data_IF_047251402294
#
_entry.id   IF_047251402294
#
_cell.length_a   1.000
_cell.length_b   1.000
_cell.length_c   1.000
_cell.angle_alpha   90.00
_cell.angle_beta   90.00
_cell.angle_gamma   90.00
#
_symmetry.space_group_name_H-M   'P 1'
#
loop_
_entity.id
_entity.type
_entity.pdbx_description
1 polymer ?
#
# COMPACT_ATOMS: atom_id res chain seq x y z
N UNK A 1 12.25 0.99 2.60
CA UNK A 1 10.74 1.70 2.65
C UNK A 1 10.64 2.33 4.28
N UNK A 2 11.43 2.03 5.54
CA UNK A 2 11.67 2.31 6.80
C UNK A 2 11.56 4.13 6.42
N UNK A 3 12.76 4.39 5.89
CA UNK A 3 13.27 5.83 6.27
C UNK A 3 12.11 6.56 5.45
N UNK A 4 11.04 6.40 4.23
CA UNK A 4 10.07 7.26 4.03
C UNK A 4 8.84 7.31 5.12
N UNK A 5 8.31 6.08 5.73
CA UNK A 5 7.62 6.41 6.92
C UNK A 5 7.98 6.93 8.23
N UNK A 6 9.32 6.69 8.53
CA UNK A 6 9.45 7.27 9.78
C UNK A 6 10.47 8.46 9.85
N UNK A 7 10.41 8.84 8.84
CA UNK A 7 11.11 10.45 8.49
C UNK A 7 9.82 11.50 8.00
N UNK A 8 8.93 11.11 7.27
CA UNK A 8 8.01 11.70 6.57
C UNK A 8 6.39 11.64 7.25
N UNK A 9 6.37 10.50 7.41
CA UNK A 9 4.80 9.73 7.59
C UNK A 9 5.02 9.70 9.44
N UNK A 10 5.58 9.30 10.24
CA UNK A 10 5.52 10.04 11.66
C UNK A 10 5.42 11.05 12.21
N UNK A 11 6.44 12.29 11.38
CA UNK A 11 6.31 13.36 12.44
C UNK A 11 4.82 14.15 11.89
N UNK A 12 4.37 13.94 10.97
CA UNK A 12 2.41 14.44 10.99
C UNK A 12 2.01 13.64 11.79
N UNK A 13 2.01 12.63 11.94
CA UNK A 13 0.97 11.52 12.57
C UNK A 13 1.36 11.56 13.82
N UNK A 14 2.90 11.36 14.65
CA UNK A 14 2.67 11.82 16.23
C UNK A 14 2.53 13.17 16.48
N UNK A 15 2.48 14.25 15.40
CA UNK A 15 1.97 15.53 15.99
C UNK A 15 0.06 15.49 16.13
N UNK A 16 -0.30 15.21 15.00
CA UNK A 16 -1.50 14.77 15.80
C UNK A 16 -2.33 13.86 16.56
N UNK A 17 -1.60 12.34 16.68
CA UNK A 17 -1.80 11.72 17.51
C UNK A 17 -1.18 11.70 19.21
N UNK A 18 -0.33 12.68 19.03
CA UNK A 18 0.32 13.56 20.41
C UNK A 18 1.33 12.62 21.05
N UNK A 19 2.45 11.84 19.82
CA UNK A 19 3.48 11.09 20.86
C UNK A 19 3.31 10.03 21.38
N UNK A 20 2.48 9.16 20.64
CA UNK A 20 2.03 7.87 21.12
C UNK A 20 3.55 6.54 21.05
N UNK A 21 4.34 6.95 22.08
CA UNK A 21 5.36 5.96 22.40
C UNK A 21 4.97 4.73 23.48
N UNK A 22 5.14 3.81 23.09
CA UNK A 22 4.56 2.61 23.82
C UNK A 22 5.50 2.14 24.50
N UNK A 23 6.85 2.87 23.89
CA UNK A 23 7.94 1.92 24.43
C UNK A 23 8.29 1.71 25.49
N UNK A 24 7.44 2.68 26.34
CA UNK A 24 8.10 2.66 27.87
C UNK A 24 7.14 1.94 28.42
N UNK A 25 6.47 0.71 27.98
CA UNK A 25 5.23 0.23 28.66
C UNK A 25 6.03 -1.39 28.77
N UNK A 26 6.58 -1.88 30.19
CA UNK A 26 7.33 -3.02 30.42
C UNK A 26 6.74 -3.67 31.52
N UNK A 27 6.59 -4.85 31.66
CA UNK A 27 5.94 -5.45 32.79
C UNK A 27 7.28 -6.20 33.65
N UNK A 28 7.60 -6.19 34.75
CA UNK A 28 9.38 -6.73 35.43
C UNK A 28 8.66 -7.35 36.23
N UNK A 29 9.05 -8.65 35.54
CA UNK A 29 8.73 -9.67 36.23
C UNK A 29 10.11 -10.17 37.53
N UNK A 30 10.66 -9.16 38.33
CA UNK A 30 11.48 -9.27 39.23
C UNK A 30 11.42 -8.99 40.65
N UNK A 31 10.25 -8.30 40.56
CA UNK A 31 9.36 -7.76 41.88
C UNK A 31 10.33 -6.10 42.42
N UNK A 32 11.05 -5.73 41.37
CA UNK A 32 11.38 -4.33 41.90
C UNK A 32 11.11 -3.57 40.60
N UNK A 33 10.57 -2.10 40.54
CA UNK A 33 10.27 -1.32 39.62
C UNK A 33 11.63 -0.53 39.05
N UNK A 34 11.92 -0.70 37.82
CA UNK A 34 12.68 0.11 37.40
C UNK A 34 12.15 1.66 36.19
N UNK A 35 12.51 2.70 36.33
CA UNK A 35 12.03 3.57 35.77
C UNK A 35 11.82 3.41 34.47
N UNK A 36 12.94 2.64 33.48
CA UNK A 36 13.13 2.40 32.53
C UNK A 36 13.34 1.13 32.02
N UNK A 37 13.61 0.28 30.70
CA UNK A 37 13.62 -0.43 30.55
C UNK A 37 15.02 -0.46 29.67
N UNK A 38 15.76 0.26 29.98
CA UNK A 38 17.18 0.30 29.78
C UNK A 38 18.03 0.05 30.96
N UNK A 39 17.78 0.37 32.39
CA UNK A 39 18.16 0.08 33.67
C UNK A 39 17.85 -1.49 33.88
N UNK A 40 16.31 -2.12 33.59
CA UNK A 40 16.08 -3.23 33.52
C UNK A 40 16.91 -4.38 33.10
N UNK A 41 17.56 -3.75 31.50
CA UNK A 41 18.16 -4.75 30.84
C UNK A 41 19.59 -4.57 31.26
N UNK A 42 20.01 -3.47 31.73
CA UNK A 42 21.58 -3.18 32.10
C UNK A 42 21.64 -4.11 33.77
N UNK A 43 20.22 -4.29 34.21
CA UNK A 43 20.33 -5.06 36.26
C UNK A 43 20.40 -6.59 35.28
N UNK A 44 20.44 -6.98 34.21
CA UNK A 44 20.25 -8.47 34.02
C UNK A 44 19.06 -9.45 34.28
N UNK A 45 17.67 -8.58 34.28
CA UNK A 45 16.44 -9.12 34.77
C UNK A 45 14.90 -8.90 33.60
N UNK A 46 14.69 -10.53 33.15
CA UNK A 46 13.75 -10.46 32.48
C UNK A 46 12.38 -9.59 32.46
N UNK A 47 12.61 -8.55 32.03
CA UNK A 47 11.53 -7.70 31.30
C UNK A 47 10.65 -8.05 30.13
N UNK A 48 9.19 -8.43 30.47
CA UNK A 48 8.34 -8.52 28.74
C UNK A 48 7.80 -6.95 29.16
N UNK A 49 8.46 -6.68 27.83
CA UNK A 49 8.56 -5.59 27.40
C UNK A 49 7.73 -5.54 26.32
N UNK A 50 6.22 -5.78 26.64
CA UNK A 50 4.84 -5.61 25.47
C UNK A 50 4.88 -4.16 24.99
N UNK A 51 5.16 -3.30 25.19
CA UNK A 51 5.02 -2.45 24.90
C UNK A 51 6.06 -1.51 23.44
N UNK A 52 7.05 -2.18 23.34
CA UNK A 52 7.89 -2.32 22.46
C UNK A 52 6.90 -3.43 21.04
N UNK A 53 6.44 -4.58 21.15
CA UNK A 53 5.50 -5.23 20.75
C UNK A 53 4.49 -4.25 19.97
N UNK A 54 3.90 -3.70 20.86
CA UNK A 54 2.70 -2.93 21.18
C UNK A 54 3.24 -1.72 19.66
N UNK A 55 4.35 -0.99 20.10
CA UNK A 55 4.72 -0.03 19.32
C UNK A 55 4.60 -0.75 17.40
N UNK A 56 5.51 -1.64 17.67
CA UNK A 56 5.82 -2.63 16.46
C UNK A 56 4.27 -2.79 15.92
N UNK A 57 3.25 -3.53 16.42
CA UNK A 57 1.84 -3.52 15.63
C UNK A 57 1.61 -1.89 15.15
N UNK A 58 1.38 -0.98 16.10
CA UNK A 58 0.87 0.41 15.65
C UNK A 58 1.38 0.74 14.74
N UNK A 59 3.40 0.99 14.58
CA UNK A 59 3.69 1.31 13.73
C UNK A 59 3.70 0.25 12.11
N UNK A 60 3.26 -0.63 12.56
CA UNK A 60 2.96 -1.62 11.28
C UNK A 60 1.78 -1.24 10.55
N UNK A 61 0.34 -0.97 11.44
CA UNK A 61 -0.99 -0.32 10.87
C UNK A 61 -1.16 0.81 10.32
N UNK A 62 0.11 1.71 10.72
CA UNK A 62 0.15 3.31 10.11
C UNK A 62 0.81 3.19 8.77
N UNK A 63 1.81 2.61 8.94
CA UNK A 63 2.91 1.99 7.44
C UNK A 63 1.46 1.56 6.51
N UNK A 64 0.58 0.11 6.60
CA UNK A 64 -0.37 0.13 5.77
C UNK A 64 -1.34 0.97 5.60
N UNK A 65 -1.83 1.57 6.50
CA UNK A 65 -2.83 2.76 6.00
C UNK A 65 -2.30 3.88 5.23
N UNK A 66 -1.15 4.34 5.39
CA UNK A 66 -0.83 5.33 5.04
C UNK A 66 0.11 4.65 3.20
N UNK A 67 0.10 3.21 2.91
CA UNK A 67 0.59 2.90 1.71
C UNK A 67 -0.81 2.83 0.85
N UNK A 68 -2.33 2.10 1.74
CA UNK A 68 -3.28 2.06 1.31
C UNK A 68 -4.16 3.45 0.73
N UNK A 69 -3.66 5.25 2.08
CA UNK A 69 -4.08 6.39 1.17
C UNK A 69 -2.92 6.68 -0.17
N UNK A 70 -1.86 6.20 -0.30
CA UNK A 70 -1.14 6.54 -1.35
C UNK A 70 -1.76 6.14 -2.66
N UNK A 71 -1.71 4.44 -2.12
CA UNK A 71 -2.81 4.16 -3.60
C UNK A 71 -3.98 4.39 -3.97
N UNK A 72 -4.35 4.80 -3.20
CA UNK A 72 -5.81 5.50 -3.25
C UNK A 72 -5.98 6.77 -3.63
N UNK A 73 -5.21 7.78 -3.52
CA UNK A 73 -4.81 8.57 -4.00
C UNK A 73 -3.99 8.72 -5.84
N UNK A 74 -3.00 7.81 -5.44
CA UNK A 74 -2.71 7.32 -7.12
C UNK A 74 -3.86 6.95 -7.58
N UNK A 75 -4.20 6.07 -7.74
CA UNK A 75 -5.07 5.54 -8.53
C UNK A 75 -7.16 6.32 -8.82
N UNK A 76 -6.55 7.50 -7.98
CA UNK A 76 -7.60 8.46 -8.07
C UNK A 76 -6.94 9.66 -9.28
N UNK A 77 -6.10 9.39 -9.03
CA UNK A 77 -4.85 10.78 -9.90
C UNK A 77 -5.01 9.79 -11.45
N UNK A 78 -4.74 8.68 -11.08
CA UNK A 78 -4.65 8.15 -12.63
C UNK A 78 -5.67 7.95 -13.13
N UNK A 79 -6.22 8.87 -14.07
CA UNK A 79 -7.38 8.76 -15.10
C UNK A 79 -7.09 7.11 -15.61
N UNK A 80 -8.09 6.33 -15.42
CA UNK A 80 -8.00 5.08 -16.03
C UNK A 80 -8.43 4.93 -17.71
N UNK A 81 -6.39 4.66 -18.23
CA UNK A 81 -6.55 4.90 -19.58
C UNK A 81 -7.89 3.86 -19.48
N UNK A 82 -8.57 4.66 -20.54
CA UNK A 82 -10.28 4.41 -21.52
C UNK A 82 -9.65 2.88 -21.69
N UNK A 83 -10.62 1.36 -21.84
CA UNK A 83 -9.69 0.42 -22.32
C UNK A 83 -9.71 0.00 -23.24
N UNK A 84 -8.25 -0.02 -23.61
CA UNK A 84 -7.91 -0.37 -24.98
C UNK A 84 -9.31 -0.28 -26.11
N UNK A 85 -9.59 0.59 -27.14
CA UNK A 85 -10.41 -0.01 -27.96
C UNK A 85 -10.31 -0.90 -28.59
N UNK A 86 -11.31 -2.16 -28.35
CA UNK A 86 -11.74 -3.29 -29.08
C UNK A 86 -11.30 -3.22 -30.24
N UNK A 87 -10.66 -4.33 -31.14
CA UNK A 87 -9.98 -3.52 -32.44
C UNK A 87 -11.56 -4.01 -33.20
N UNK A 88 -11.43 -2.66 -33.91
CA UNK A 88 -12.94 -1.71 -34.96
C UNK A 88 -13.13 -2.47 -35.94
N UNK A 89 -11.61 -3.14 -36.24
CA UNK A 89 -11.52 -3.73 -37.75
C UNK A 89 -10.74 -5.25 -38.04
N UNK A 90 -11.48 -6.29 -39.02
CA UNK A 90 -10.92 -7.06 -39.27
C UNK A 90 -10.38 -7.32 -40.42
N UNK A 91 -9.41 -8.24 -40.90
CA UNK A 91 -8.90 -8.39 -42.51
C UNK A 91 -10.05 -8.97 -43.02
N UNK A 92 -10.32 -8.82 -44.17
CA UNK A 92 -11.22 -10.04 -45.12
C UNK A 92 -10.35 -10.97 -45.62
N UNK A 93 -10.77 -11.87 -45.54
CA UNK A 93 -10.69 -13.22 -45.91
C UNK A 93 -10.48 -13.58 -47.37
N UNK A 94 -11.58 -12.65 -48.31
CA UNK A 94 -11.13 -12.40 -49.74
C UNK A 94 -10.23 -11.59 -50.58
N UNK A 95 -10.06 -10.40 -49.54
CA UNK A 95 -9.48 -9.41 -50.25
C UNK A 95 -8.30 -9.18 -49.18
N UNK A 96 -7.88 -9.39 -48.24
CA UNK A 96 -7.20 -9.13 -46.98
C UNK A 96 -7.27 -7.49 -46.62
N UNK A 97 -8.45 -6.58 -46.95
CA UNK A 97 -8.32 -5.52 -46.79
C UNK A 97 -9.13 -5.28 -45.62
N UNK A 98 -8.43 -3.99 -44.45
CA UNK A 98 -9.19 -4.13 -43.45
C UNK A 98 -10.95 -3.01 -43.29
N UNK A 99 -11.53 -4.22 -42.78
CA UNK A 99 -12.93 -4.04 -42.53
C UNK A 99 -13.89 -3.82 -41.52
N UNK A 100 -14.70 -2.99 -40.89
CA UNK A 100 -15.89 -3.29 -39.80
C UNK A 100 -16.01 -4.63 -39.15
N UNK A 101 -15.84 -4.88 -37.77
CA UNK A 101 -15.82 -6.35 -37.77
C UNK A 101 -17.25 -6.34 -37.39
N UNK A 102 -18.51 -5.52 -37.75
CA UNK A 102 -19.75 -5.53 -37.95
C UNK A 102 -20.31 -5.44 -39.40
N UNK A 103 -19.47 -5.34 -40.27
CA UNK A 103 -19.52 -5.61 -41.84
C UNK A 103 -20.17 -6.65 -42.09
N UNK A 104 -21.22 -7.00 -42.45
CA UNK A 104 -21.58 -8.13 -43.64
C UNK A 104 -21.22 -8.31 -44.75
N UNK A 105 -20.64 -7.05 -45.57
CA UNK A 105 -20.30 -7.24 -47.06
C UNK A 105 -19.12 -6.42 -46.72
N UNK A 106 -17.95 -6.77 -47.40
CA UNK A 106 -16.65 -5.77 -47.80
C UNK A 106 -17.48 -4.91 -48.98
N UNK A 107 -16.74 -3.55 -48.55
CA UNK A 107 -17.07 -2.65 -49.45
C UNK A 107 -15.66 -2.92 -50.90
N UNK A 108 -14.47 -3.24 -50.80
CA UNK A 108 -14.13 -3.39 -51.47
C UNK A 108 -14.40 -4.69 -52.90
N UNK A 109 -14.49 -5.87 -52.58
CA UNK A 109 -14.34 -6.96 -53.31
C UNK A 109 -16.13 -7.15 -53.70
N UNK A 110 -16.63 -6.76 -52.48
CA UNK A 110 -18.70 -6.90 -52.39
C UNK A 110 -18.93 -8.37 -51.93
N UNK A 111 -17.75 -9.36 -51.69
CA UNK A 111 -17.96 -10.52 -50.98
C UNK A 111 -18.27 -10.23 -49.81
N UNK A 112 -19.44 -11.70 -49.19
CA UNK A 112 -19.92 -12.00 -48.26
C UNK A 112 -18.58 -11.97 -46.87
N UNK A 113 -18.78 -11.22 -45.49
CA UNK A 113 -17.34 -11.98 -44.49
C UNK A 113 -18.31 -12.35 -43.63
#
# INVERSE_FOLDING_TARGET
VSSLVDDIIMPPIGRLLGNVNFSNLFINLSGTSYPTIDAAKAAGKATLNYGLFLNAVVNFLIIAFAIFLLLRIVNRWLVKPAPAAAPSTRDCPQCAMPIPVIAKKCGHCTSAV
#
